data_IF_220665423699
#
_entry.id   IF_220665423699
#
_cell.length_a   1.000
_cell.length_b   1.000
_cell.length_c   1.000
_cell.angle_alpha   90.00
_cell.angle_beta   90.00
_cell.angle_gamma   90.00
#
_symmetry.space_group_name_H-M   'P 1'
#
loop_
_entity.id
_entity.type
_entity.pdbx_description
1 polymer ?
#
# COMPACT_ATOMS: atom_id res chain seq x y z
N UNK A 1 -16.62 13.43 -4.16
CA UNK A 1 -15.47 13.36 -3.41
C UNK A 1 -16.19 13.25 -1.92
N UNK A 2 -16.79 12.26 -1.17
CA UNK A 2 -17.36 12.31 -0.14
C UNK A 2 -16.06 12.91 1.04
N UNK A 3 -16.83 13.95 1.90
CA UNK A 3 -15.52 14.55 3.19
C UNK A 3 -15.31 13.30 3.88
N UNK A 4 -16.08 12.10 3.84
CA UNK A 4 -16.12 11.09 5.01
C UNK A 4 -15.10 10.42 4.93
N UNK A 5 -14.35 10.47 3.57
CA UNK A 5 -12.90 9.49 4.03
C UNK A 5 -11.74 10.57 4.17
N UNK A 6 -12.01 11.84 4.31
CA UNK A 6 -10.41 12.34 4.84
C UNK A 6 -10.64 12.16 6.35
N UNK A 7 -11.78 11.61 7.05
CA UNK A 7 -11.79 11.34 8.19
C UNK A 7 -10.96 9.85 8.43
N UNK A 8 -11.04 8.86 7.98
CA UNK A 8 -10.58 7.10 7.95
C UNK A 8 -8.92 7.52 8.15
N UNK A 9 -8.14 8.26 7.98
CA UNK A 9 -6.67 8.04 8.01
C UNK A 9 -6.34 8.27 9.02
N UNK A 10 -6.86 9.11 9.34
CA UNK A 10 -6.08 9.78 10.84
C UNK A 10 -6.69 9.61 12.14
N UNK A 11 -7.88 8.34 12.07
CA UNK A 11 -8.78 7.94 13.38
C UNK A 11 -9.01 7.16 14.18
N UNK A 12 -7.82 6.33 13.83
CA UNK A 12 -7.41 4.82 14.81
C UNK A 12 -6.38 5.68 15.84
N UNK A 13 -5.29 6.43 15.52
CA UNK A 13 -4.68 6.66 16.34
C UNK A 13 -5.12 7.68 17.35
N UNK A 14 -6.07 8.86 16.73
CA UNK A 14 -6.48 9.79 17.27
C UNK A 14 -7.93 9.77 18.03
N UNK A 15 -8.59 8.97 17.48
CA UNK A 15 -9.91 8.17 17.95
C UNK A 15 -10.12 7.16 19.14
N UNK A 16 -8.73 6.78 19.60
CA UNK A 16 -8.83 5.98 20.60
C UNK A 16 -7.71 6.18 21.55
N UNK A 17 -7.48 7.04 22.26
CA UNK A 17 -6.29 7.56 23.17
C UNK A 17 -5.83 6.71 24.20
N UNK A 18 -6.74 5.62 24.49
CA UNK A 18 -6.47 4.67 25.47
C UNK A 18 -5.61 3.72 24.75
N UNK A 19 -5.54 3.53 23.23
CA UNK A 19 -4.78 2.28 22.41
C UNK A 19 -2.91 2.99 22.55
N UNK A 20 -2.78 4.33 23.07
CA UNK A 20 -1.49 4.76 22.61
C UNK A 20 -0.70 3.94 23.19
N UNK A 21 -0.78 3.26 24.60
CA UNK A 21 0.20 2.66 25.55
C UNK A 21 0.64 1.51 24.91
N UNK A 22 -0.52 0.60 23.81
CA UNK A 22 -0.49 -0.67 23.50
C UNK A 22 -0.59 -0.98 21.69
N UNK A 23 -0.06 0.31 21.09
CA UNK A 23 -0.13 0.58 19.83
C UNK A 23 0.95 1.21 18.95
N UNK A 24 1.82 0.30 17.88
CA UNK A 24 2.50 0.48 17.58
C UNK A 24 2.65 1.20 15.90
N UNK A 25 2.70 2.45 15.79
CA UNK A 25 2.66 2.46 14.30
C UNK A 25 3.92 2.31 13.56
N UNK A 26 3.76 1.90 12.06
CA UNK A 26 4.87 2.09 11.50
C UNK A 26 4.61 2.38 10.07
N UNK A 27 4.89 3.74 9.81
CA UNK A 27 5.35 4.64 8.21
C UNK A 27 6.39 4.66 7.35
N UNK A 28 6.20 4.96 6.15
CA UNK A 28 7.41 5.60 5.47
C UNK A 28 7.05 6.20 4.22
N UNK A 29 7.92 7.41 3.33
CA UNK A 29 7.81 8.30 2.75
C UNK A 29 7.67 7.32 1.36
N UNK A 30 8.17 6.08 1.70
CA UNK A 30 7.59 5.13 0.08
C UNK A 30 6.98 5.54 -0.96
N UNK A 31 6.14 5.16 -0.14
CA UNK A 31 4.48 4.92 -0.95
C UNK A 31 3.82 6.74 -1.24
N UNK A 32 3.17 7.31 -0.41
CA UNK A 32 3.22 8.66 -0.22
C UNK A 32 3.64 9.42 -0.79
N UNK A 33 5.06 9.89 -0.65
CA UNK A 33 6.01 10.97 -1.45
C UNK A 33 6.86 10.03 -2.74
N UNK A 34 6.43 8.92 -3.22
CA UNK A 34 7.04 8.58 -4.31
C UNK A 34 9.14 7.89 -3.68
N UNK A 35 9.00 7.79 -2.42
CA UNK A 35 10.34 8.28 -2.38
C UNK A 35 10.87 6.74 -1.72
N UNK A 36 10.45 5.55 -2.74
CA UNK A 36 11.04 4.20 -2.34
C UNK A 36 12.72 4.14 -2.02
N UNK A 37 13.30 4.66 -3.08
CA UNK A 37 14.73 4.74 -2.69
C UNK A 37 15.25 5.12 -1.86
N UNK A 38 14.60 6.29 -1.22
CA UNK A 38 15.04 6.74 -0.21
C UNK A 38 15.42 6.16 1.10
N UNK A 39 14.32 4.73 1.08
CA UNK A 39 14.83 3.97 2.76
C UNK A 39 14.62 4.79 3.40
N UNK A 40 13.71 5.35 4.02
CA UNK A 40 13.10 6.19 5.05
C UNK A 40 11.69 5.73 5.53
N UNK A 41 11.75 5.52 7.15
CA UNK A 41 10.46 5.32 7.80
C UNK A 41 10.82 5.37 8.79
N UNK A 42 9.42 6.07 9.23
CA UNK A 42 9.30 6.61 10.87
C UNK A 42 8.45 5.26 11.38
N UNK A 43 8.34 5.67 12.82
CA UNK A 43 7.39 4.68 13.75
C UNK A 43 6.99 5.78 15.34
N UNK A 44 6.39 5.46 15.14
CA UNK A 44 5.51 5.83 16.99
C UNK A 44 5.46 4.53 18.05
N UNK A 45 5.66 4.77 19.29
CA UNK A 45 5.88 4.02 19.93
C UNK A 45 5.94 4.12 21.76
N UNK A 46 4.83 3.09 22.07
CA UNK A 46 4.47 3.64 23.94
C UNK A 46 6.08 3.93 24.16
N UNK A 47 5.68 5.18 25.39
CA UNK A 47 6.59 5.59 25.70
C UNK A 47 7.75 4.62 26.38
N UNK A 48 7.00 3.30 27.29
CA UNK A 48 8.12 2.47 27.87
C UNK A 48 9.01 1.31 27.03
N UNK A 49 9.04 1.67 25.46
CA UNK A 49 9.59 1.23 24.51
C UNK A 49 10.44 1.94 23.85
N UNK A 50 10.30 3.15 24.08
CA UNK A 50 10.98 3.78 22.96
C UNK A 50 12.74 3.44 23.23
N UNK A 51 13.31 3.44 24.65
CA UNK A 51 14.53 3.15 25.19
C UNK A 51 14.96 1.75 24.36
N UNK A 52 14.53 0.83 24.60
CA UNK A 52 14.13 -0.78 23.95
C UNK A 52 14.80 -0.38 22.66
N UNK A 53 13.87 0.05 21.77
CA UNK A 53 13.62 0.07 20.45
C UNK A 53 14.77 0.74 20.08
N UNK A 54 15.42 2.11 20.55
CA UNK A 54 16.46 3.25 20.13
C UNK A 54 17.72 2.03 20.52
N UNK A 55 17.96 1.39 21.24
CA UNK A 55 19.02 0.43 21.75
C UNK A 55 19.29 -0.76 20.33
N UNK A 56 17.94 -1.16 19.98
CA UNK A 56 17.75 -2.06 18.96
C UNK A 56 18.25 -1.18 17.71
N UNK A 57 17.57 -0.17 17.38
CA UNK A 57 18.31 0.74 16.35
C UNK A 57 19.51 0.51 15.81
N UNK A 58 20.29 1.20 17.12
CA UNK A 58 21.29 1.26 17.25
C UNK A 58 22.78 0.15 16.48
N UNK A 59 21.75 -1.07 17.20
CA UNK A 59 23.21 -1.87 17.23
C UNK A 59 22.52 -2.64 15.86
N UNK A 60 21.16 -2.20 15.03
CA UNK A 60 20.96 -3.50 13.77
C UNK A 60 21.08 -2.68 12.59
N UNK A 61 20.65 -1.30 12.73
CA UNK A 61 20.88 -0.03 11.44
C UNK A 61 21.70 1.15 11.60
N UNK A 62 22.30 1.40 12.72
CA UNK A 62 22.98 2.41 13.09
C UNK A 62 22.15 3.88 13.08
N UNK A 63 21.86 4.24 11.79
CA UNK A 63 21.41 5.30 11.71
C UNK A 63 20.66 5.15 10.42
N UNK A 64 19.76 6.05 10.20
CA UNK A 64 19.19 6.38 8.69
C UNK A 64 20.45 7.62 8.27
N UNK A 65 20.51 7.06 7.04
CA UNK A 65 21.31 8.16 6.16
C UNK A 65 21.03 9.89 6.32
N UNK A 66 21.19 10.76 6.48
CA UNK A 66 21.25 11.73 7.55
C UNK A 66 20.54 12.74 5.68
N UNK A 67 21.11 13.06 4.63
CA UNK A 67 20.60 13.02 3.48
C UNK A 67 18.66 12.89 3.36
N UNK A 68 18.82 11.87 3.80
CA UNK A 68 17.25 10.90 3.66
C UNK A 68 16.57 11.40 4.85
N UNK A 69 16.95 11.71 6.06
CA UNK A 69 16.48 12.92 6.96
C UNK A 69 15.61 13.78 6.62
N UNK A 70 16.73 15.07 6.12
CA UNK A 70 16.25 16.49 5.78
C UNK A 70 15.14 16.12 4.27
N UNK A 71 15.50 15.24 3.50
CA UNK A 71 14.56 15.10 2.66
C UNK A 71 13.06 14.41 2.99
N UNK A 72 13.24 14.10 4.15
CA UNK A 72 12.14 13.65 4.89
C UNK A 72 11.48 14.67 5.34
N UNK A 73 11.71 15.28 6.37
CA UNK A 73 11.67 16.75 6.75
C UNK A 73 10.66 17.73 5.50
N UNK A 74 11.81 17.90 4.41
CA UNK A 74 11.35 18.56 3.56
C UNK A 74 9.74 18.19 2.49
N UNK A 75 9.69 16.47 2.92
CA UNK A 75 8.51 15.94 2.20
C UNK A 75 7.50 16.61 2.93
N UNK A 76 7.31 16.75 4.12
CA UNK A 76 6.34 16.58 5.35
C UNK A 76 6.02 18.18 5.50
N UNK A 77 7.22 19.38 5.20
CA UNK A 77 6.99 20.73 5.64
C UNK A 77 6.44 21.27 3.86
N UNK A 78 6.64 20.45 2.81
CA UNK A 78 6.69 21.18 1.54
C UNK A 78 4.87 21.02 0.95
N UNK A 79 5.04 21.51 -0.04
CA UNK A 79 3.63 21.78 -1.05
C UNK A 79 3.53 20.41 -1.12
N UNK A 80 1.65 19.97 -1.07
CA UNK A 80 0.55 18.77 -1.49
C UNK A 80 0.78 18.51 -2.99
N UNK A 81 0.93 19.99 -3.63
CA UNK A 81 0.25 19.50 -5.08
C UNK A 81 0.98 18.43 -6.03
N UNK A 82 2.11 18.05 -5.53
CA UNK A 82 2.73 16.66 -6.52
C UNK A 82 2.12 15.09 -5.99
N UNK A 83 1.54 15.53 -4.60
CA UNK A 83 0.65 14.50 -3.86
C UNK A 83 -0.45 14.56 -4.70
N UNK A 84 -1.41 15.50 -4.78
CA UNK A 84 -2.53 15.65 -5.44
C UNK A 84 -2.25 15.22 -6.87
N UNK A 85 -1.66 15.64 -7.18
CA UNK A 85 -1.52 15.21 -8.89
C UNK A 85 -1.17 13.85 -9.47
N UNK A 86 -0.36 13.71 -8.38
CA UNK A 86 -0.31 11.55 -8.36
C UNK A 86 -1.70 11.34 -7.83
N UNK A 87 -2.26 11.49 -7.23
CA UNK A 87 -3.52 11.13 -6.75
C UNK A 87 -4.58 11.24 -7.46
N UNK A 88 -4.62 11.83 -8.66
CA UNK A 88 -5.44 12.53 -9.65
C UNK A 88 -5.37 11.43 -10.44
N UNK A 89 -3.81 10.85 -10.88
CA UNK A 89 -3.59 9.86 -11.69
C UNK A 89 -4.15 8.99 -11.53
N UNK A 90 -3.59 8.40 -10.19
CA UNK A 90 -3.85 6.65 -9.37
C UNK A 90 -5.47 6.61 -9.19
N UNK A 91 -6.28 7.44 -9.19
CA UNK A 91 -7.70 7.91 -9.13
C UNK A 91 -8.36 7.11 -10.69
N UNK A 92 -7.81 8.02 -12.20
CA UNK A 92 -8.26 7.67 -12.99
C UNK A 92 -7.75 6.35 -13.71
N UNK A 93 -6.56 5.95 -12.80
CA UNK A 93 -5.96 4.65 -13.00
C UNK A 93 -6.96 3.24 -12.78
N UNK A 94 -7.26 3.71 -11.08
CA UNK A 94 -7.72 2.74 -10.53
C UNK A 94 -9.51 2.52 -11.24
N UNK A 95 -9.73 3.65 -11.74
CA UNK A 95 -11.48 3.57 -12.57
C UNK A 95 -10.93 2.94 -13.96
N UNK A 96 -10.04 3.31 -14.43
CA UNK A 96 -9.82 2.78 -15.76
C UNK A 96 -9.42 1.08 -15.57
N UNK A 97 -8.75 0.31 -14.51
CA UNK A 97 -8.29 -0.75 -14.20
C UNK A 97 -9.80 -1.69 -13.59
N UNK A 98 -10.18 -1.08 -12.87
CA UNK A 98 -11.59 -1.64 -12.24
C UNK A 98 -12.58 -1.69 -13.01
N UNK A 99 -13.07 -0.68 -14.57
CA UNK A 99 -13.80 -0.93 -15.44
C UNK A 99 -13.39 -2.56 -16.07
N UNK A 100 -12.02 -1.95 -16.49
CA UNK A 100 -11.47 -3.10 -17.41
C UNK A 100 -11.62 -4.58 -16.94
N UNK A 101 -11.31 -4.64 -16.04
CA UNK A 101 -11.04 -6.09 -15.05
C UNK A 101 -12.95 -6.19 -15.06
N UNK A 102 -13.68 -5.69 -14.91
CA UNK A 102 -15.28 -6.08 -14.88
C UNK A 102 -16.08 -6.35 -16.08
N UNK A 103 -15.12 -5.87 -16.90
CA UNK A 103 -15.85 -5.95 -18.54
C UNK A 103 -15.04 -7.60 -19.05
N UNK A 104 -14.23 -8.01 -18.38
CA UNK A 104 -13.52 -9.34 -18.70
C UNK A 104 -14.75 -10.80 -18.48
N UNK A 105 -15.35 -11.53 -19.18
CA UNK A 105 -15.77 -12.60 -18.48
C UNK A 105 -15.14 -13.71 -17.47
N UNK A 106 -15.56 -13.75 -16.07
CA UNK A 106 -15.70 -14.67 -15.71
C UNK A 106 -14.37 -13.94 -14.57
N UNK A 107 -14.27 -12.60 -14.70
CA UNK A 107 -13.50 -11.98 -13.95
C UNK A 107 -14.46 -11.08 -12.63
N UNK A 108 -14.00 -10.65 -11.46
CA UNK A 108 -14.89 -9.90 -10.55
C UNK A 108 -13.55 -8.98 -10.08
N UNK A 109 -13.87 -7.50 -10.01
CA UNK A 109 -12.74 -7.13 -9.07
C UNK A 109 -13.35 -5.74 -8.59
N UNK A 110 -13.69 -6.01 -6.96
CA UNK A 110 -13.87 -4.85 -6.50
C UNK A 110 -13.49 -4.01 -6.34
N UNK A 111 -14.12 -2.21 -6.26
CA UNK A 111 -13.06 -1.25 -6.89
C UNK A 111 -12.59 -0.81 -5.49
N UNK A 112 -11.06 -0.46 -5.29
CA UNK A 112 -9.63 -0.22 -4.26
C UNK A 112 -10.76 0.94 -3.69
N UNK A 113 -10.66 0.67 -2.77
CA UNK A 113 -10.69 2.08 -1.57
C UNK A 113 -9.45 2.86 -1.25
N UNK A 114 -7.87 2.13 -1.67
CA UNK A 114 -6.94 2.79 -1.29
C UNK A 114 -5.33 1.68 -1.76
N UNK A 115 -5.16 2.29 -1.73
CA UNK A 115 -3.31 1.65 -2.45
C UNK A 115 -3.54 1.85 -3.71
N UNK A 116 -2.56 1.18 -4.59
CA UNK A 116 -2.55 0.81 -5.98
C UNK A 116 -2.30 -0.40 -6.42
N UNK A 117 -3.15 -1.04 -6.10
CA UNK A 117 -3.33 -2.67 -5.84
C UNK A 117 -5.00 -2.86 -6.60
N UNK A 118 -5.16 -3.75 -7.68
CA UNK A 118 -6.59 -4.26 -7.74
C UNK A 118 -6.34 -5.85 -7.72
N UNK A 119 -7.45 -6.47 -6.64
CA UNK A 119 -7.50 -7.77 -6.63
C UNK A 119 -8.72 -8.42 -6.73
N UNK A 120 -8.24 -9.10 -7.82
CA UNK A 120 -9.73 -9.72 -8.88
C UNK A 120 -9.78 -11.02 -8.02
N UNK A 121 -11.12 -11.27 -8.43
CA UNK A 121 -11.70 -12.96 -8.37
C UNK A 121 -11.23 -13.46 -9.66
N UNK A 122 -10.67 -14.63 -10.04
CA UNK A 122 -10.93 -15.32 -11.18
C UNK A 122 -11.37 -16.44 -11.20
N UNK A 123 -11.47 -17.08 -10.30
CA UNK A 123 -12.41 -18.43 -10.42
C UNK A 123 -13.48 -18.90 -11.09
N UNK A 124 -14.42 -17.82 -11.92
CA UNK A 124 -15.44 -18.13 -13.13
C UNK A 124 -14.46 -17.82 -14.53
N UNK A 125 -13.51 -17.88 -14.38
CA UNK A 125 -12.79 -18.21 -15.95
C UNK A 125 -12.23 -19.60 -15.75
N UNK A 126 -12.55 -20.80 -14.76
CA UNK A 126 -12.28 -22.13 -15.28
C UNK A 126 -10.71 -22.89 -14.80
N UNK A 127 -10.06 -21.47 -13.65
CA UNK A 127 -8.74 -20.90 -13.51
C UNK A 127 -8.66 -20.63 -12.12
N UNK A 128 -7.54 -21.42 -11.69
CA UNK A 128 -7.28 -20.86 -10.40
C UNK A 128 -6.30 -19.45 -10.62
N UNK A 129 -6.15 -18.76 -9.23
CA UNK A 129 -4.98 -17.83 -9.54
C UNK A 129 -3.63 -18.06 -10.22
N UNK A 130 -3.20 -18.58 -9.92
CA UNK A 130 -1.90 -18.95 -10.25
C UNK A 130 -2.25 -19.55 -11.42
N UNK A 131 -2.85 -20.69 -12.09
CA UNK A 131 -3.26 -21.06 -13.66
C UNK A 131 -3.19 -19.89 -14.54
N UNK A 132 -3.90 -18.77 -14.02
CA UNK A 132 -4.38 -17.38 -14.54
C UNK A 132 -3.15 -16.62 -14.71
N UNK A 133 -2.42 -16.62 -13.59
CA UNK A 133 -0.98 -15.84 -13.55
C UNK A 133 -0.19 -16.01 -14.70
N UNK A 134 0.41 -17.72 -14.79
CA UNK A 134 0.83 -18.28 -15.40
C UNK A 134 0.41 -18.02 -17.12
N UNK A 135 -0.59 -18.03 -17.40
CA UNK A 135 -1.41 -17.72 -18.48
C UNK A 135 -1.23 -16.58 -19.40
N UNK A 136 -2.12 -15.52 -18.08
CA UNK A 136 -1.78 -14.09 -18.74
C UNK A 136 -0.35 -14.04 -19.23
N UNK A 137 0.57 -14.11 -18.21
CA UNK A 137 2.41 -14.28 -18.36
C UNK A 137 2.73 -14.71 -19.65
N UNK A 138 2.49 -15.98 -20.20
CA UNK A 138 2.97 -16.66 -21.03
C UNK A 138 2.18 -16.09 -22.62
N UNK A 139 0.79 -15.85 -22.77
CA UNK A 139 0.07 -15.76 -23.83
C UNK A 139 -0.29 -14.18 -24.49
N UNK A 140 -0.28 -12.99 -23.28
CA UNK A 140 -0.30 -11.91 -23.28
C UNK A 140 0.80 -10.91 -22.98
N UNK A 141 1.83 -11.83 -22.12
CA UNK A 141 3.21 -10.99 -21.71
C UNK A 141 2.53 -9.45 -20.28
N UNK A 142 1.59 -10.35 -19.66
CA UNK A 142 1.09 -9.93 -18.18
C UNK A 142 1.87 -9.96 -17.15
N UNK A 143 2.49 -9.74 -16.63
CA UNK A 143 3.17 -10.28 -14.99
C UNK A 143 2.15 -9.32 -14.30
N UNK A 144 1.57 -10.23 -13.31
CA UNK A 144 0.61 -10.62 -12.00
C UNK A 144 0.81 -11.39 -11.34
N UNK A 145 0.63 -11.24 -9.99
CA UNK A 145 0.76 -11.94 -8.94
C UNK A 145 -0.41 -12.72 -8.73
N UNK A 146 0.05 -14.19 -8.26
CA UNK A 146 -1.34 -15.22 -7.72
C UNK A 146 -1.94 -14.88 -6.01
N UNK A 147 -2.68 -15.45 -5.79
CA UNK A 147 -3.33 -14.16 -4.65
C UNK A 147 -2.90 -15.14 -3.83
N UNK A 148 -2.10 -16.66 -3.99
CA UNK A 148 -1.36 -17.41 -3.22
C UNK A 148 -0.90 -16.86 -2.15
N UNK A 149 0.21 -16.12 -2.75
CA UNK A 149 1.60 -15.49 -1.75
C UNK A 149 0.69 -14.25 -1.27
N UNK A 150 -0.31 -14.59 -0.87
CA UNK A 150 -0.88 -13.27 0.01
C UNK A 150 -1.71 -14.63 1.20
N UNK A 151 -1.96 -15.40 0.90
CA UNK A 151 -2.65 -16.49 1.71
C UNK A 151 -3.19 -17.92 1.18
N UNK A 152 -3.31 -18.97 1.83
CA UNK A 152 -4.19 -19.67 0.72
C UNK A 152 -5.66 -19.82 1.12
N UNK A 153 -6.18 -19.31 1.50
CA UNK A 153 -7.62 -18.39 0.84
C UNK A 153 -7.89 -17.76 -0.04
N UNK A 154 -6.84 -17.31 -0.60
CA UNK A 154 -6.77 -16.21 -2.06
C UNK A 154 -6.37 -16.97 -2.93
N UNK A 155 -6.69 -18.48 -3.16
CA UNK A 155 -6.02 -19.35 -4.46
C UNK A 155 -6.61 -18.90 -5.53
N UNK A 156 -8.06 -18.40 -5.61
CA UNK A 156 -8.87 -18.14 -6.29
C UNK A 156 -8.91 -16.37 -6.90
N UNK A 157 -7.92 -15.64 -5.84
CA UNK A 157 -7.72 -14.35 -6.60
C UNK A 157 -6.07 -14.15 -7.09
N UNK A 158 -5.99 -12.58 -7.73
CA UNK A 158 -4.86 -12.46 -9.04
C UNK A 158 -4.65 -11.09 -8.19
N UNK A 159 -3.41 -10.49 -8.06
CA UNK A 159 -2.88 -9.16 -7.80
C UNK A 159 -2.31 -8.43 -9.11
N UNK A 160 -2.96 -7.18 -9.30
CA UNK A 160 -2.50 -6.26 -10.16
C UNK A 160 -2.05 -4.85 -9.84
N UNK A 161 -1.02 -4.44 -10.15
CA UNK A 161 -0.66 -3.28 -9.60
C UNK A 161 -1.97 -2.29 -10.97
N UNK A 162 -2.21 -0.86 -10.25
CA UNK A 162 -2.42 -0.01 -11.03
C UNK A 162 -2.01 1.14 -11.21
#
# INVERSE_FOLDING_TARGET
>A
MDSDSENLESSIFFNYPKLRERLIVLEGWSKAYSMTGWRLGWSFWPEHLVEHVNKLLINSVSCVNAAAQYAGIAALDGPDDSIHEMMEKFTARRDLIHKGLNDLPGVECSLPGGAFYAFPKVKETGMNGSEFCKKAMHEAGVAIVPGTAFGQTCQDLSLIHI
#
